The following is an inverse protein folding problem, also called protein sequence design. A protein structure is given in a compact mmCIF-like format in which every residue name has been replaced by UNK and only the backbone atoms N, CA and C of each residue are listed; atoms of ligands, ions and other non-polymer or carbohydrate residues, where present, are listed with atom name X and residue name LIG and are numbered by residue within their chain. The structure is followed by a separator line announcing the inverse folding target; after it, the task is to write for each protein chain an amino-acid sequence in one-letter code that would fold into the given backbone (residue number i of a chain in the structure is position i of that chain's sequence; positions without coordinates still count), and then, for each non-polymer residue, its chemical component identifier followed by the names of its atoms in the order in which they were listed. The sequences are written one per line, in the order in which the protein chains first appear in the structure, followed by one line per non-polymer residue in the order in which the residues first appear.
data_IF_354265117456
#
_entry.id   IF_354265117456
#
_cell.length_a   1.000
_cell.length_b   1.000
_cell.length_c   1.000
_cell.angle_alpha   90.00
_cell.angle_beta   90.00
_cell.angle_gamma   90.00
#
_symmetry.space_group_name_H-M   'P 1'
#
loop_
_entity.id
_entity.type
_entity.pdbx_description
1 polymer ?
#
# COMPACT_ATOMS: atom_id res chain seq x y z
N UNK A 1 -2.92 8.94 20.98
CA UNK A 1 -4.32 9.49 20.81
C UNK A 1 -4.52 8.80 19.66
N UNK A 2 -4.74 9.10 18.32
CA UNK A 2 -5.70 9.22 17.25
C UNK A 2 -5.28 7.54 17.04
N UNK A 3 -3.63 6.54 16.89
CA UNK A 3 -3.69 5.60 16.23
C UNK A 3 -4.39 4.48 17.33
N UNK A 4 -4.72 4.87 18.93
CA UNK A 4 -5.54 4.00 19.63
C UNK A 4 -6.73 4.00 19.03
N UNK A 5 -7.72 5.11 18.93
CA UNK A 5 -8.80 5.24 18.03
C UNK A 5 -8.46 4.60 17.23
N UNK A 6 -8.24 4.44 16.12
CA UNK A 6 -8.27 3.70 15.07
C UNK A 6 -7.95 2.23 15.06
N UNK A 7 -7.76 2.01 16.12
CA UNK A 7 -7.38 0.31 16.67
C UNK A 7 -8.95 0.29 17.29
N UNK A 8 -9.16 0.77 18.30
CA UNK A 8 -10.26 0.58 18.56
C UNK A 8 -11.83 0.64 17.52
N UNK A 9 -11.70 1.60 16.77
CA UNK A 9 -12.82 1.58 15.90
C UNK A 9 -12.47 0.45 15.20
N UNK A 10 -11.16 -0.23 14.49
CA UNK A 10 -11.00 -1.46 13.85
C UNK A 10 -11.84 -2.32 14.65
N UNK A 11 -11.11 -2.55 16.04
CA UNK A 11 -11.94 -4.28 16.79
C UNK A 11 -13.00 -4.08 16.85
N UNK A 12 -14.02 -2.77 17.08
CA UNK A 12 -15.10 -2.57 17.20
C UNK A 12 -15.96 -3.06 15.70
N UNK A 13 -15.40 -2.59 14.42
CA UNK A 13 -16.26 -2.81 13.10
C UNK A 13 -16.02 -4.19 13.17
N UNK A 14 -14.79 -4.88 13.26
CA UNK A 14 -14.56 -6.36 12.77
C UNK A 14 -16.10 -7.12 13.80
N UNK A 15 -16.38 -6.78 14.88
CA UNK A 15 -17.48 -7.38 16.28
C UNK A 15 -18.81 -7.12 15.58
N UNK A 16 -18.94 -5.81 15.02
CA UNK A 16 -20.58 -5.01 14.93
C UNK A 16 -20.49 -4.65 13.59
N UNK A 17 -19.74 -4.68 12.68
CA UNK A 17 -19.23 -4.06 11.70
C UNK A 17 -19.45 -2.81 11.15
N UNK A 18 -18.96 -2.10 9.86
CA UNK A 18 -18.30 -1.13 9.59
C UNK A 18 -19.87 0.02 9.89
N UNK A 19 -21.33 -0.15 9.87
CA UNK A 19 -22.16 0.56 9.95
C UNK A 19 -22.89 0.63 11.38
N UNK A 20 -22.23 -0.30 12.20
CA UNK A 20 -22.49 0.32 13.82
C UNK A 20 -22.74 1.46 14.49
N UNK A 21 -23.63 2.07 14.81
CA UNK A 21 -23.28 3.41 15.11
C UNK A 21 -23.18 3.24 17.37
N UNK A 22 -22.41 4.34 17.27
CA UNK A 22 -22.11 5.16 18.77
C UNK A 22 -22.70 6.53 17.99
N UNK A 23 -23.04 7.26 19.75
CA UNK A 23 -23.56 8.10 19.89
C UNK A 23 -24.07 8.73 18.21
N UNK A 24 -24.76 8.37 17.55
CA UNK A 24 -25.69 8.94 16.35
C UNK A 24 -24.36 9.15 15.34
N UNK A 25 -23.40 8.02 15.13
CA UNK A 25 -22.05 8.05 13.91
C UNK A 25 -21.89 6.74 13.88
N UNK A 26 -21.56 6.01 12.60
CA UNK A 26 -21.28 4.97 12.22
C UNK A 26 -19.74 4.52 12.89
N UNK A 27 -19.33 3.76 12.38
CA UNK A 27 -18.00 3.26 13.07
C UNK A 27 -17.38 3.93 11.57
N UNK A 28 -17.66 3.89 10.90
CA UNK A 28 -17.14 4.00 9.53
C UNK A 28 -16.76 5.37 8.89
N UNK A 29 -17.84 6.35 9.04
CA UNK A 29 -17.60 7.61 9.68
C UNK A 29 -16.64 8.27 10.68
N UNK A 30 -16.75 7.37 12.37
CA UNK A 30 -15.81 7.76 12.64
C UNK A 30 -14.57 7.64 12.19
N UNK A 31 -14.17 6.34 11.61
CA UNK A 31 -12.75 6.15 10.86
C UNK A 31 -12.56 6.97 9.78
N UNK A 32 -13.31 7.50 9.03
CA UNK A 32 -13.05 9.06 8.04
C UNK A 32 -12.69 9.96 8.70
N UNK A 33 -13.23 9.96 9.98
CA UNK A 33 -12.40 11.35 10.61
C UNK A 33 -11.22 10.85 10.93
N UNK A 34 -11.04 10.17 12.12
CA UNK A 34 -9.75 9.80 12.15
C UNK A 34 -8.52 9.72 10.96
N UNK A 35 -8.85 9.02 9.79
CA UNK A 35 -8.31 8.83 8.35
C UNK A 35 -7.90 10.34 7.89
N UNK A 36 -9.00 11.74 8.04
CA UNK A 36 -8.75 12.81 7.74
C UNK A 36 -7.93 13.77 8.49
N UNK A 37 -7.86 13.43 10.10
CA UNK A 37 -7.01 14.16 11.07
C UNK A 37 -5.45 13.40 10.47
N UNK A 38 -5.52 12.02 10.36
CA UNK A 38 -4.33 11.33 10.03
C UNK A 38 -3.71 12.33 9.21
N UNK A 39 -3.90 12.54 7.78
CA UNK A 39 -4.13 12.94 6.76
C UNK A 39 -3.07 14.66 7.19
N UNK A 40 -3.76 15.18 8.00
CA UNK A 40 -3.65 17.11 7.95
C UNK A 40 -2.31 16.77 9.53
N UNK A 41 -1.77 16.15 9.92
CA UNK A 41 -0.86 15.68 10.76
C UNK A 41 0.68 15.05 10.51
N UNK A 42 0.26 14.55 8.96
CA UNK A 42 1.19 14.08 7.54
C UNK A 42 2.04 12.44 8.86
N UNK A 43 0.48 11.73 9.57
CA UNK A 43 1.02 10.41 10.26
C UNK A 43 0.90 9.19 8.99
N UNK A 44 1.57 9.15 7.99
CA UNK A 44 1.51 8.24 7.02
C UNK A 44 1.27 6.98 6.87
N UNK A 45 2.01 6.40 7.91
CA UNK A 45 1.56 5.16 8.73
C UNK A 45 0.07 4.82 8.90
N UNK A 46 -0.29 5.53 9.82
CA UNK A 46 -1.89 5.91 10.02
C UNK A 46 -2.88 5.95 9.17
N UNK A 47 -2.72 6.81 8.05
CA UNK A 47 -3.03 7.31 6.64
C UNK A 47 -3.55 6.53 5.93
N UNK A 48 -2.68 5.00 5.74
CA UNK A 48 -2.26 4.13 4.79
C UNK A 48 -3.25 2.83 5.92
N UNK A 49 -2.86 2.71 6.70
CA UNK A 49 -3.98 2.46 7.86
C UNK A 49 -5.48 2.16 7.91
N UNK A 50 -6.19 3.59 8.17
CA UNK A 50 -7.20 4.09 7.99
C UNK A 50 -7.87 4.01 6.46
N UNK A 51 -7.12 4.20 5.53
CA UNK A 51 -7.43 4.17 4.35
C UNK A 51 -7.70 2.74 3.92
N UNK A 52 -7.04 1.75 4.30
CA UNK A 52 -7.05 0.39 4.21
C UNK A 52 -8.16 -0.26 4.50
N UNK A 53 -8.88 -0.08 5.60
CA UNK A 53 -9.81 -0.16 6.85
C UNK A 53 -10.69 0.30 6.08
N UNK A 54 -11.33 1.37 5.19
CA UNK A 54 -12.08 1.89 4.84
C UNK A 54 -11.89 1.50 2.99
N UNK A 55 -11.41 0.84 2.90
CA UNK A 55 -11.47 0.01 1.39
C UNK A 55 -10.73 0.84 0.44
N UNK A 56 -10.24 2.36 0.78
CA UNK A 56 -9.88 3.38 -0.58
C UNK A 56 -9.02 2.98 -1.31
N UNK A 57 -9.40 3.13 -2.89
CA UNK A 57 -8.26 2.95 -4.33
C UNK A 57 -8.29 3.87 -4.48
N UNK A 58 -7.06 3.80 -5.07
CA UNK A 58 -6.64 4.99 -6.35
C UNK A 58 -7.35 4.64 -7.38
N UNK A 59 -7.98 5.41 -8.44
CA UNK A 59 -8.65 5.65 -9.52
C UNK A 59 -7.57 5.13 -10.83
N UNK A 60 -6.57 5.88 -10.48
CA UNK A 60 -4.83 5.52 -11.29
C UNK A 60 -4.50 3.96 -11.37
N UNK A 61 -4.87 3.10 -10.56
CA UNK A 61 -4.33 1.80 -10.47
C UNK A 61 -4.27 1.12 -11.89
N UNK A 62 -5.86 0.86 -12.58
CA UNK A 62 -5.32 0.27 -13.96
C UNK A 62 -4.86 1.07 -15.30
N UNK A 63 -4.64 2.59 -15.35
CA UNK A 63 -4.28 2.77 -16.14
C UNK A 63 -2.62 2.48 -15.45
N UNK A 64 -2.14 2.14 -14.30
CA UNK A 64 -0.65 2.50 -14.00
C UNK A 64 0.21 0.92 -14.02
N UNK A 65 -0.90 -0.06 -14.04
CA UNK A 65 -0.45 -1.51 -14.79
C UNK A 65 -0.76 -1.38 -16.45
N UNK A 66 -1.82 -0.75 -17.20
CA UNK A 66 -1.65 -0.82 -18.13
C UNK A 66 -0.16 -0.55 -18.92
N UNK A 67 -0.12 0.80 -18.78
CA UNK A 67 1.25 1.14 -18.50
C UNK A 67 2.03 0.68 -18.86
N UNK A 68 2.68 0.05 -17.31
CA UNK A 68 3.62 -1.04 -17.54
C UNK A 68 4.01 -2.24 -18.50
N UNK A 69 1.63 -2.62 -18.28
CA UNK A 69 1.96 -3.70 -19.52
C UNK A 69 2.83 -3.43 -20.85
N UNK A 70 1.93 -2.40 -21.31
CA UNK A 70 2.73 -2.33 -22.91
C UNK A 70 3.90 -1.99 -23.05
N UNK A 71 4.55 -1.69 -21.41
CA UNK A 71 6.37 -1.59 -22.09
C UNK A 71 7.11 -2.88 -22.14
N UNK A 72 6.08 -4.25 -22.07
CA UNK A 72 6.45 -5.38 -21.59
C UNK A 72 7.07 -5.94 -20.41
N UNK A 73 6.32 -4.86 -19.07
CA UNK A 73 6.62 -5.79 -17.85
C UNK A 73 5.16 -6.65 -17.34
N UNK A 74 5.70 -7.33 -16.49
CA UNK A 74 4.78 -7.50 -15.33
C UNK A 74 4.70 -6.94 -13.99
N UNK A 75 3.23 -7.28 -13.28
CA UNK A 75 3.39 -6.78 -11.91
C UNK A 75 2.96 -7.56 -10.96
N UNK A 76 3.67 -8.10 -10.19
CA UNK A 76 3.17 -9.05 -8.62
C UNK A 76 2.74 -8.24 -7.28
N UNK A 77 1.79 -8.18 -7.26
CA UNK A 77 0.77 -7.65 -6.32
C UNK A 77 0.58 -8.67 -5.24
N UNK A 78 0.48 -7.92 -3.58
CA UNK A 78 0.33 -9.24 -2.57
C UNK A 78 1.59 -9.00 -1.70
N UNK A 79 1.65 -9.80 -0.84
CA UNK A 79 2.81 -9.65 0.37
C UNK A 79 3.76 -11.05 0.09
N UNK A 80 4.87 -11.18 0.27
CA UNK A 80 5.96 -12.17 0.20
C UNK A 80 5.47 -12.90 1.66
N UNK A 81 5.20 -14.19 1.36
CA UNK A 81 5.09 -15.44 2.03
C UNK A 81 3.66 -15.02 2.84
N UNK A 82 2.84 -14.74 1.72
CA UNK A 82 1.20 -14.69 1.82
C UNK A 82 1.09 -14.76 1.09
N UNK A 83 0.25 -13.91 0.25
CA UNK A 83 -0.47 -14.32 -1.45
C UNK A 83 0.32 -12.95 -2.34
N UNK A 84 0.64 -13.22 -3.34
CA UNK A 84 0.98 -12.77 -4.71
C UNK A 84 0.55 -13.25 -5.66
N UNK A 85 -0.23 -12.53 -6.75
CA UNK A 85 -0.51 -12.79 -7.96
C UNK A 85 0.05 -11.73 -9.20
N UNK A 86 0.45 -12.01 -9.92
CA UNK A 86 1.36 -11.69 -11.33
C UNK A 86 0.06 -11.56 -11.91
N UNK A 87 0.07 -10.03 -12.71
CA UNK A 87 -0.75 -9.03 -13.59
C UNK A 87 0.08 -9.46 -15.23
N UNK A 88 0.16 -9.92 -15.75
CA UNK A 88 0.61 -9.90 -17.05
C UNK A 88 -0.28 -9.77 -18.04
N UNK A 89 -1.41 -9.48 -17.96
CA UNK A 89 -2.66 -8.65 -19.02
C UNK A 89 -3.79 -7.59 -18.11
N UNK A 90 -4.11 -6.70 -19.53
CA UNK A 90 -5.07 -5.89 -18.72
C UNK A 90 -6.28 -6.17 -17.32
N UNK A 91 -6.43 -5.77 -16.63
CA UNK A 91 -7.29 -6.26 -15.50
C UNK A 91 -7.93 -5.34 -14.99
N UNK A 92 -9.17 -4.96 -14.69
CA UNK A 92 -9.56 -4.34 -14.18
C UNK A 92 -10.21 -3.85 -12.92
N UNK A 93 -10.35 -2.58 -12.66
CA UNK A 93 -10.61 -1.69 -10.81
C UNK A 93 -10.74 -2.78 -10.48
N UNK A 94 -11.82 -3.67 -10.39
CA UNK A 94 -12.38 -4.23 -9.30
C UNK A 94 -11.40 -5.20 -8.89
N UNK A 95 -11.10 -6.18 -9.90
CA UNK A 95 -10.18 -7.40 -9.87
C UNK A 95 -8.89 -6.77 -9.12
N UNK A 96 -8.39 -5.86 -9.98
CA UNK A 96 -6.82 -5.02 -8.84
C UNK A 96 -7.52 -4.88 -7.24
N UNK A 97 -8.71 -4.32 -7.14
CA UNK A 97 -9.34 -4.28 -5.70
C UNK A 97 -9.20 -5.39 -4.79
N UNK A 98 -9.46 -6.25 -4.93
CA UNK A 98 -10.02 -7.72 -5.17
C UNK A 98 -8.07 -8.23 -4.69
N UNK A 99 -7.48 -8.15 -6.02
CA UNK A 99 -6.25 -8.84 -5.66
C UNK A 99 -5.19 -7.89 -4.25
N UNK A 100 -5.57 -6.49 -4.21
CA UNK A 100 -4.47 -5.82 -3.42
C UNK A 100 -5.19 -6.32 -1.64
N UNK A 101 -6.64 -6.05 -1.78
CA UNK A 101 -7.12 -6.20 -0.14
C UNK A 101 -6.67 -8.24 0.40
N UNK A 102 -7.48 -8.85 -0.88
CA UNK A 102 -7.18 -10.10 -0.79
C UNK A 102 -6.04 -11.13 -0.05
N UNK A 103 -4.78 -10.01 -1.17
CA UNK A 103 -3.27 -10.62 -0.37
C UNK A 103 -2.47 -9.96 0.36
N UNK A 104 -3.13 -8.90 1.20
CA UNK A 104 -2.26 -8.34 2.46
C UNK A 104 -3.18 -8.67 3.51
N UNK A 105 -2.40 -8.80 4.46
CA UNK A 105 -2.67 -9.93 6.11
C UNK A 105 -2.99 -9.27 6.87
N UNK A 106 -4.36 -9.41 7.29
CA UNK A 106 -5.76 -8.82 8.32
C UNK A 106 -4.45 -8.01 9.55
N UNK A 107 -3.61 -8.10 9.75
CA UNK A 107 -2.71 -8.00 10.22
C UNK A 107 -1.72 -6.30 9.86
N UNK A 108 -1.35 -6.75 8.80
CA UNK A 108 -0.57 -5.58 8.05
C UNK A 108 -1.90 -4.54 7.10
N UNK A 109 -3.20 -4.64 7.16
CA UNK A 109 -3.58 -3.59 6.34
C UNK A 109 -3.17 -2.34 5.67
N UNK A 110 -2.16 -1.94 5.75
CA UNK A 110 -1.06 -0.77 5.60
C UNK A 110 -0.39 -1.39 3.93
N UNK A 111 -0.46 -2.45 3.88
CA UNK A 111 0.33 -3.10 3.06
C UNK A 111 -0.24 -2.98 1.78
N UNK A 112 -1.69 -2.67 1.69
CA UNK A 112 -2.38 -2.73 0.43
C UNK A 112 -1.98 -1.47 -0.07
N UNK A 113 -2.49 -0.65 0.38
CA UNK A 113 -2.26 0.94 0.87
C UNK A 113 -0.84 1.23 -0.30
N UNK A 114 0.50 0.93 0.51
CA UNK A 114 1.99 1.36 0.18
C UNK A 114 1.86 0.55 -1.11
N UNK A 115 0.99 -0.86 -1.91
CA UNK A 115 1.38 -1.34 -2.76
C UNK A 115 0.51 -0.33 -4.15
N UNK A 116 -0.65 -0.17 -4.01
CA UNK A 116 -1.09 1.32 -4.28
C UNK A 116 0.00 2.20 -4.66
N UNK A 117 0.86 2.85 -4.09
CA UNK A 117 1.56 3.65 -3.84
C UNK A 117 2.87 3.16 -4.75
N UNK A 118 3.17 2.19 -4.39
CA UNK A 118 4.32 1.51 -5.59
C UNK A 118 3.84 1.36 -6.98
N UNK A 119 2.62 0.64 -7.09
CA UNK A 119 2.12 0.80 -9.00
C UNK A 119 2.24 1.87 -9.40
N UNK A 120 1.78 3.58 -8.51
CA UNK A 120 1.77 4.62 -9.20
C UNK A 120 3.40 4.96 -9.57
N UNK A 121 4.12 4.55 -8.30
CA UNK A 121 5.13 5.05 -8.38
C UNK A 121 6.28 4.65 -9.74
N UNK A 122 6.07 2.82 -9.47
CA UNK A 122 6.78 2.59 -10.68
C UNK A 122 5.85 2.45 -11.78
N UNK A 123 4.73 3.04 -12.15
CA UNK A 123 4.53 3.54 -13.87
C UNK A 123 4.78 5.10 -13.92
N UNK A 124 5.09 5.92 -13.41
CA UNK A 124 5.45 6.97 -13.24
C UNK A 124 7.04 6.70 -13.96
N UNK A 125 7.73 6.08 -13.22
CA UNK A 125 9.46 6.27 -13.27
C UNK A 125 9.47 4.97 -14.66
N UNK A 126 8.64 4.25 -14.86
CA UNK A 126 8.67 3.80 -15.83
C UNK A 126 8.50 4.29 -17.82
N UNK A 127 7.43 5.38 -16.96
CA UNK A 127 7.75 6.46 -17.94
C UNK A 127 8.14 7.63 -18.18
N UNK A 128 8.67 8.12 -17.41
CA UNK A 128 9.82 8.72 -17.35
C UNK A 128 10.99 8.91 -17.52
N UNK A 129 11.63 7.43 -17.07
CA UNK A 129 13.11 6.78 -17.34
C UNK A 129 12.85 5.34 -17.34
N UNK A 130 12.53 4.96 -18.97
CA UNK A 130 12.83 3.53 -19.53
C UNK A 130 13.51 2.49 -19.04
N UNK A 131 14.92 3.21 -19.15
CA UNK A 131 15.55 1.92 -19.18
C UNK A 131 16.25 2.00 -17.13
N UNK A 132 15.12 2.53 -16.43
CA UNK A 132 15.35 2.14 -15.12
C UNK A 132 14.82 0.39 -15.16
N UNK A 133 14.01 -0.18 -16.03
CA UNK A 133 13.47 -1.18 -15.75
C UNK A 133 14.21 -2.10 -16.59
N UNK A 134 15.81 -1.81 -17.45
CA UNK A 134 15.94 -2.78 -18.41
C UNK A 134 16.46 -4.04 -17.44
N UNK A 135 16.26 -4.81 -18.28
CA UNK A 135 16.51 -6.35 -17.95
C UNK A 135 15.13 -6.93 -16.74
N UNK A 136 14.63 -5.93 -16.42
CA UNK A 136 13.24 -6.46 -15.36
C UNK A 136 12.26 -6.57 -16.01
N UNK A 137 11.83 -8.16 -16.29
CA UNK A 137 10.70 -8.52 -16.94
C UNK A 137 9.26 -8.69 -16.10
N UNK A 138 9.48 -8.61 -14.67
CA UNK A 138 8.47 -8.94 -13.90
C UNK A 138 9.21 -7.69 -12.65
N UNK A 139 7.86 -6.77 -12.08
CA UNK A 139 8.30 -6.24 -11.52
C UNK A 139 7.33 -6.65 -9.56
N UNK A 140 8.10 -6.83 -8.86
CA UNK A 140 7.41 -7.77 -7.64
C UNK A 140 7.33 -6.35 -6.58
N UNK A 141 6.27 -5.83 -6.35
CA UNK A 141 5.89 -5.06 -5.39
C UNK A 141 6.67 -5.24 -3.64
N UNK A 142 6.05 -6.69 -3.36
CA UNK A 142 6.48 -7.08 -2.07
C UNK A 142 7.95 -6.70 -2.04
N UNK A 143 8.56 -7.17 -2.88
CA UNK A 143 10.20 -7.46 -2.87
C UNK A 143 10.65 -5.98 -3.21
N UNK A 144 9.81 -5.11 -3.61
CA UNK A 144 10.56 -3.38 -3.98
C UNK A 144 10.66 -2.93 -3.00
N UNK A 145 9.34 -2.97 -1.88
CA UNK A 145 8.91 -2.42 -0.84
C UNK A 145 10.20 -3.04 0.50
N UNK A 146 10.47 -4.37 0.33
CA UNK A 146 11.73 -4.68 0.91
C UNK A 146 12.77 -4.18 0.96
N UNK A 147 13.21 -4.50 -0.23
CA UNK A 147 14.67 -3.74 -0.80
C UNK A 147 14.76 -2.01 -0.11
N UNK A 148 13.45 -1.21 -0.41
CA UNK A 148 13.44 0.49 -0.24
C UNK A 148 13.22 0.58 1.36
N UNK A 149 13.06 -0.70 2.34
CA UNK A 149 13.23 -0.53 3.46
C UNK A 149 14.77 -0.96 4.09
N UNK A 150 15.09 -1.96 3.18
CA UNK A 150 16.37 -1.81 3.62
C UNK A 150 17.57 -1.04 3.14
N UNK A 151 16.87 -0.47 2.38
CA UNK A 151 17.93 0.86 2.06
C UNK A 151 17.71 1.83 2.79
N UNK A 152 16.85 2.14 3.02
CA UNK A 152 16.31 3.06 4.14
C UNK A 152 17.12 2.88 5.24
N UNK A 153 17.20 1.81 6.07
CA UNK A 153 18.33 1.13 7.09
C UNK A 153 19.33 1.32 6.65
N UNK A 154 19.71 0.73 5.95
CA UNK A 154 21.40 1.18 5.63
C UNK A 154 21.65 2.93 5.83
N UNK A 155 20.63 3.71 4.92
CA UNK A 155 21.03 5.18 5.08
C UNK A 155 20.79 5.78 6.60
N UNK A 156 19.63 5.11 7.12
CA UNK A 156 19.80 5.21 9.07
C UNK A 156 20.93 5.28 9.77
N UNK A 157 21.43 4.22 9.15
CA UNK A 157 22.75 3.84 10.05
C UNK A 157 23.84 4.56 9.71
N UNK A 158 24.21 5.12 11.02
CA UNK A 158 25.02 6.30 11.07
C UNK A 158 26.48 5.31 10.89
N UNK A 159 27.18 6.37 9.84
CA UNK A 159 28.63 5.40 9.95
C UNK A 159 29.33 5.20 11.02
N UNK A 160 29.51 3.93 11.51
CA UNK A 160 30.07 3.29 12.85
C UNK A 160 30.96 2.22 12.49
N UNK A 161 31.72 2.80 11.11
CA UNK A 161 33.08 2.13 10.17
C UNK A 161 33.92 3.03 9.95
N UNK A 162 34.15 3.97 9.98
CA UNK A 162 35.17 4.83 9.07
C UNK A 162 36.34 5.41 9.88
N UNK A 163 36.46 5.27 10.94
CA UNK A 163 37.54 5.29 12.19
C UNK A 163 38.47 4.23 12.52
N UNK A 164 38.83 3.19 11.94
CA UNK A 164 39.97 2.11 11.60
C UNK A 164 40.94 2.00 10.71
N UNK A 165 41.68 2.89 10.90
CA UNK A 165 42.83 3.32 9.87
C UNK A 165 43.74 3.48 10.96
#
# INVERSE_FOLDING_TARGET
MLRAVAFAITILSRRYGKGYIIDGESLETRMERVYRQACAWRLWWLVRYCAAKLCKVMNSLAPGITNMLVRGKQVTLGVSGCREVTISAPTTPVEIEEILFSSCPESEPQAAVLQQELIIACSDLIAQKPYAFDGVLTIRLSWLADAISLMLNYVQTPELSRDHK
#
